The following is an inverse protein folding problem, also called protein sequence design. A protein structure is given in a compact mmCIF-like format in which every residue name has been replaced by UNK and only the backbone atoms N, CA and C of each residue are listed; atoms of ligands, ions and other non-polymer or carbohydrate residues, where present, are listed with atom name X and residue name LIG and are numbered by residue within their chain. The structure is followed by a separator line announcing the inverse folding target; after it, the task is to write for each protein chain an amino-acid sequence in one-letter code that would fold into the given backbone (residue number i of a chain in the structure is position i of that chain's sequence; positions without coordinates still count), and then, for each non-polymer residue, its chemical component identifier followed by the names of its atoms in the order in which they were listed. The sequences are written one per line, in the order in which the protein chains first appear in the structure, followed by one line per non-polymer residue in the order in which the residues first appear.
data_IF_144548569223
#
_entry.id   IF_144548569223
#
_cell.length_a   1.000
_cell.length_b   1.000
_cell.length_c   1.000
_cell.angle_alpha   90.00
_cell.angle_beta   90.00
_cell.angle_gamma   90.00
#
_symmetry.space_group_name_H-M   'P 1'
#
loop_
_entity.id
_entity.type
_entity.pdbx_description
1 polymer ?
#
# COMPACT_ATOMS: atom_id res chain seq x y z
N UNK A 1 -13.40 -11.47 -6.63
CA UNK A 1 -11.99 -11.11 -6.14
C UNK A 1 -11.48 -10.31 -7.02
N UNK A 2 -10.69 -8.88 -6.84
CA UNK A 2 -9.80 -8.36 -7.60
C UNK A 2 -8.75 -7.57 -7.22
N UNK A 3 -7.49 -7.95 -7.73
CA UNK A 3 -6.24 -7.55 -7.85
C UNK A 3 -6.47 -6.12 -7.93
N UNK A 4 -5.46 -5.79 -6.60
CA UNK A 4 -5.68 -4.06 -6.97
C UNK A 4 -4.21 -3.31 -6.47
N UNK A 5 -4.01 -2.67 -6.95
CA UNK A 5 -2.44 -1.75 -6.44
C UNK A 5 -2.47 -1.11 -6.06
N UNK A 6 -1.48 -0.36 -5.13
CA UNK A 6 -1.14 1.02 -4.33
C UNK A 6 0.12 1.27 -4.02
N UNK A 7 -0.04 2.71 -4.85
CA UNK A 7 1.61 2.91 -4.69
C UNK A 7 1.77 4.44 -4.02
N UNK A 8 2.81 3.66 -3.06
CA UNK A 8 3.34 5.02 -2.28
C UNK A 8 4.45 5.72 -2.50
N UNK A 9 4.82 7.16 -2.30
CA UNK A 9 6.12 7.51 -2.69
C UNK A 9 6.46 8.08 -1.84
N UNK A 10 7.68 8.73 -1.30
CA UNK A 10 8.46 9.81 -0.38
C UNK A 10 8.98 9.88 0.84
N UNK A 11 9.36 10.10 2.14
CA UNK A 11 10.20 9.98 2.75
C UNK A 11 9.71 8.83 3.63
N UNK A 12 10.55 8.20 4.21
CA UNK A 12 10.49 6.81 5.08
C UNK A 12 8.97 7.24 6.10
N UNK A 13 9.10 8.14 6.59
CA UNK A 13 8.35 8.31 7.79
C UNK A 13 7.03 8.89 7.22
N UNK A 14 7.00 9.62 5.96
CA UNK A 14 5.86 9.64 5.08
C UNK A 14 4.75 8.72 4.67
N UNK A 15 5.59 8.00 4.25
CA UNK A 15 5.30 6.56 3.69
C UNK A 15 5.05 5.34 4.76
N UNK A 16 5.16 5.50 5.89
CA UNK A 16 5.12 4.64 6.82
C UNK A 16 3.45 5.09 7.51
N UNK A 17 3.47 6.89 7.55
CA UNK A 17 1.94 6.93 7.97
C UNK A 17 0.96 6.55 7.36
N UNK A 18 1.25 7.12 5.87
CA UNK A 18 0.30 6.97 4.58
C UNK A 18 0.25 5.34 4.46
N UNK A 19 0.71 4.68 4.49
CA UNK A 19 0.73 3.47 4.55
C UNK A 19 0.05 2.72 5.78
N UNK A 20 -0.44 3.08 6.99
CA UNK A 20 -0.50 2.27 8.46
C UNK A 20 -2.32 3.72 8.12
N UNK A 21 -2.40 4.33 7.40
CA UNK A 21 -3.49 5.29 7.27
C UNK A 21 -4.48 4.18 6.09
N UNK A 22 -3.83 3.64 5.19
CA UNK A 22 -4.53 2.68 4.33
C UNK A 22 -5.00 1.50 4.64
N UNK A 23 -4.28 0.87 5.60
CA UNK A 23 -4.44 -0.32 6.16
C UNK A 23 -5.58 -0.10 7.35
N UNK A 24 -5.56 0.47 7.71
CA UNK A 24 -6.34 1.26 8.96
C UNK A 24 -8.26 1.44 8.24
N UNK A 25 -7.55 1.71 6.94
CA UNK A 25 -9.53 2.51 6.58
C UNK A 25 -9.86 1.16 5.61
N UNK A 26 -9.04 0.16 5.35
CA UNK A 26 -9.32 -1.08 4.77
C UNK A 26 -9.41 -2.41 5.08
N UNK A 27 -9.51 -2.99 6.46
CA UNK A 27 -9.68 -3.60 7.31
C UNK A 27 -9.61 -5.03 6.73
N UNK A 28 -10.45 -5.12 5.84
CA UNK A 28 -10.32 -6.55 5.06
C UNK A 28 -9.64 -6.68 4.20
N UNK A 29 -8.54 -6.32 4.09
CA UNK A 29 -8.02 -6.68 2.48
C UNK A 29 -6.89 -7.56 3.08
N UNK A 30 -6.47 -8.54 1.83
CA UNK A 30 -5.50 -9.41 2.07
C UNK A 30 -4.45 -8.37 1.05
N UNK A 31 -2.88 -8.79 1.78
CA UNK A 31 -1.62 -8.58 1.13
C UNK A 31 -1.54 -9.70 0.48
N UNK A 32 -1.29 -9.73 -1.14
CA UNK A 32 -0.54 -10.67 -2.24
C UNK A 32 0.69 -10.59 -2.37
N UNK A 33 1.15 -9.10 -2.37
CA UNK A 33 2.36 -9.07 -3.05
C UNK A 33 3.15 -7.20 -2.37
N UNK A 34 4.06 -7.12 -1.64
CA UNK A 34 4.59 -6.33 -1.34
C UNK A 34 6.23 -5.72 -2.60
N UNK A 35 6.12 -4.46 -2.65
CA UNK A 35 7.74 -4.19 -3.36
C UNK A 35 8.23 -3.47 -2.87
N UNK A 36 9.57 -3.02 -2.53
CA UNK A 36 9.89 -1.73 -1.99
C UNK A 36 11.28 -1.11 -2.72
N UNK A 37 11.19 -0.04 -3.40
CA UNK A 37 12.23 0.55 -3.56
C UNK A 37 13.09 1.72 -3.15
N UNK A 38 14.67 2.35 -3.20
CA UNK A 38 14.84 3.35 -2.49
C UNK A 38 15.64 4.28 -3.45
N UNK A 39 15.65 5.48 -3.33
CA UNK A 39 16.32 6.08 -4.27
C UNK A 39 17.16 7.67 -3.49
N UNK A 40 18.20 8.03 -3.20
CA UNK A 40 18.39 8.91 -2.08
C UNK A 40 17.68 8.79 -0.86
N UNK A 41 16.79 9.59 -0.58
CA UNK A 41 15.97 9.83 1.02
C UNK A 41 14.21 9.51 0.28
N UNK A 42 14.23 9.03 -0.64
CA UNK A 42 12.79 8.67 -1.12
C UNK A 42 12.58 7.01 -1.24
N UNK A 43 11.91 6.62 -1.02
CA UNK A 43 11.13 5.28 -0.91
C UNK A 43 10.09 5.21 -2.03
N UNK A 44 9.69 4.10 -2.34
CA UNK A 44 8.48 3.85 -3.01
C UNK A 44 8.01 2.18 -2.01
N UNK A 45 6.83 2.22 -2.72
CA UNK A 45 6.18 0.75 -2.09
C UNK A 45 5.24 0.87 -2.95
N UNK A 46 5.10 -0.16 -3.63
CA UNK A 46 3.58 -1.12 -4.22
C UNK A 46 3.37 -2.23 -3.52
N UNK A 47 2.21 -2.07 -2.92
CA UNK A 47 1.00 -3.47 -2.36
C UNK A 47 0.22 -3.75 -3.53
N UNK A 48 0.03 -5.28 -3.55
CA UNK A 48 -0.96 -6.05 -4.24
C UNK A 48 -1.87 -5.94 -3.55
N UNK A 49 -3.07 -6.09 -3.54
CA UNK A 49 -3.82 -6.74 -2.12
C UNK A 49 -5.33 -7.14 -3.13
N UNK A 50 -6.23 -7.77 -2.56
CA UNK A 50 -7.35 -7.80 -2.96
C UNK A 50 -8.22 -7.85 -1.71
N UNK A 51 -9.29 -6.98 -1.94
CA UNK A 51 -10.36 -6.09 -1.12
C UNK A 51 -11.51 -7.19 -1.38
N UNK A 52 -12.06 -8.12 -0.78
CA UNK A 52 -12.99 -9.16 -0.93
C UNK A 52 -14.66 -7.75 -0.60
N UNK A 53 -14.38 -6.53 -0.44
CA UNK A 53 -16.00 -5.58 -0.31
C UNK A 53 -15.23 -4.61 -1.07
N UNK A 54 -15.59 -5.10 -2.75
CA UNK A 54 -14.83 -3.53 -3.62
C UNK A 54 -16.09 -2.65 -3.45
N UNK A 55 -15.02 -1.42 -3.37
CA UNK A 55 -15.94 -0.10 -3.81
C UNK A 55 -16.52 0.29 -4.93
N UNK A 56 -18.27 -0.15 -5.04
CA UNK A 56 -18.63 -0.01 -6.19
C UNK A 56 -19.19 1.72 -6.45
#
# INVERSE_FOLDING_TARGET
MTLQSFVLRGLAKEVEEDLNKFLAARPGIEIVHMGQSESGNHISVVLIFEDPAPLL
#
